data_IF_994088195178
#
_entry.id   IF_994088195178
#
_cell.length_a   1.000
_cell.length_b   1.000
_cell.length_c   1.000
_cell.angle_alpha   90.00
_cell.angle_beta   90.00
_cell.angle_gamma   90.00
#
_symmetry.space_group_name_H-M   'P 1'
#
loop_
_entity.id
_entity.type
_entity.pdbx_description
1 polymer ?
#
# COMPACT_ATOMS: atom_id res chain seq x y z
N UNK A 1 -9.34 -12.20 9.77
CA UNK A 1 -8.79 -11.89 11.56
C UNK A 1 -7.64 -12.02 11.30
N UNK A 2 -6.57 -11.06 11.76
CA UNK A 2 -5.65 -11.07 11.74
C UNK A 2 -4.49 -10.16 13.57
N UNK A 3 -4.26 -11.21 14.04
CA UNK A 3 -4.09 -10.38 15.89
C UNK A 3 -2.52 -9.60 15.71
N UNK A 4 -2.44 -8.86 16.12
CA UNK A 4 -0.79 -8.15 17.22
C UNK A 4 -0.14 -8.77 17.92
N UNK A 5 1.00 -8.72 17.96
CA UNK A 5 2.03 -9.15 18.41
C UNK A 5 1.47 -9.56 19.93
N UNK A 6 1.08 -8.66 20.50
CA UNK A 6 -0.20 -8.68 22.17
C UNK A 6 -1.05 -9.48 22.28
N UNK A 7 -1.43 -10.54 21.08
CA UNK A 7 -2.54 -11.33 21.22
C UNK A 7 -3.80 -10.71 21.23
N UNK A 8 -3.89 -9.29 20.78
CA UNK A 8 -5.32 -8.59 20.63
C UNK A 8 -5.50 -8.06 19.12
N UNK A 9 -6.56 -8.25 18.80
CA UNK A 9 -7.19 -7.81 17.38
C UNK A 9 -6.39 -6.52 16.87
N UNK A 10 -6.09 -6.60 15.51
CA UNK A 10 -5.69 -5.65 15.05
C UNK A 10 -7.04 -4.65 14.54
N UNK A 11 -7.18 -3.33 15.01
CA UNK A 11 -8.03 -2.32 14.84
C UNK A 11 -8.13 -1.28 13.69
N UNK A 12 -6.49 -1.18 12.84
CA UNK A 12 -6.48 -0.60 11.87
C UNK A 12 -5.95 -1.06 10.77
N UNK A 13 -5.46 -0.86 10.02
CA UNK A 13 -5.14 -1.03 8.53
C UNK A 13 -5.29 0.28 7.31
N UNK A 14 -4.10 0.19 6.80
CA UNK A 14 -4.16 0.78 5.71
C UNK A 14 -4.11 -0.01 4.54
N UNK A 15 -4.56 0.41 3.84
CA UNK A 15 -4.75 -0.11 1.86
C UNK A 15 -4.09 0.36 1.10
N UNK A 16 -3.06 -0.90 0.73
CA UNK A 16 -2.23 -0.48 -0.73
C UNK A 16 -2.98 0.25 -1.93
N UNK A 17 -2.64 1.24 -1.96
CA UNK A 17 -3.63 2.33 -3.31
C UNK A 17 -3.80 1.70 -4.67
N UNK A 18 -2.54 0.22 -4.94
CA UNK A 18 -2.56 -0.21 -6.04
C UNK A 18 -3.06 -1.84 -5.87
N UNK A 19 -2.91 -2.84 -4.86
CA UNK A 19 -3.14 -3.89 -5.16
C UNK A 19 -4.56 -3.94 -4.17
N UNK A 20 -4.84 -3.16 -2.79
CA UNK A 20 -5.64 -3.86 -1.95
C UNK A 20 -4.93 -4.09 -1.35
N UNK A 21 -3.68 -4.86 -0.82
CA UNK A 21 -3.00 -5.35 0.34
C UNK A 21 -3.23 -4.47 1.52
N UNK A 22 -3.69 -5.76 2.53
CA UNK A 22 -3.47 -5.08 3.70
C UNK A 22 -2.20 -4.77 4.34
N UNK A 23 -1.98 -3.63 4.76
CA UNK A 23 -0.59 -2.81 5.62
C UNK A 23 -1.08 -2.88 6.78
N UNK A 24 -0.72 -3.21 8.31
CA UNK A 24 -0.72 -3.45 9.72
C UNK A 24 0.11 -2.30 10.05
N UNK A 25 -0.02 -1.17 10.65
CA UNK A 25 1.06 -0.15 11.26
C UNK A 25 2.19 -0.72 12.44
N UNK A 26 1.33 -1.59 12.99
CA UNK A 26 1.63 -3.00 14.43
C UNK A 26 2.87 -3.45 13.91
N UNK A 27 3.19 -3.92 13.04
CA UNK A 27 4.33 -4.93 12.64
C UNK A 27 5.50 -3.97 11.83
N UNK A 28 6.76 -4.14 12.63
CA UNK A 28 7.69 -3.42 12.04
C UNK A 28 8.19 -4.29 10.53
N UNK A 29 7.49 -4.97 10.51
CA UNK A 29 7.77 -5.33 8.80
C UNK A 29 7.09 -4.37 7.87
N UNK A 30 5.76 -4.54 8.09
CA UNK A 30 4.34 -4.62 7.10
C UNK A 30 5.00 -2.47 7.28
N UNK A 31 5.64 -1.92 8.13
CA UNK A 31 6.19 -0.37 8.18
C UNK A 31 7.43 -0.05 7.27
N UNK A 32 7.91 -1.35 7.54
CA UNK A 32 9.67 -0.92 6.44
C UNK A 32 9.28 -1.14 4.63
N UNK A 33 8.38 -1.89 4.75
CA UNK A 33 8.24 -2.18 3.09
C UNK A 33 6.95 -1.09 2.61
N UNK A 34 6.26 0.07 3.54
CA UNK A 34 5.30 0.94 3.53
C UNK A 34 6.01 2.06 2.37
N UNK A 35 5.55 2.39 1.51
CA UNK A 35 5.75 3.54 0.82
C UNK A 35 4.82 4.44 0.61
N UNK A 36 5.24 5.50 0.41
CA UNK A 36 4.25 6.64 -0.17
C UNK A 36 4.39 7.47 -1.11
N UNK A 37 3.25 7.91 -2.17
CA UNK A 37 3.58 8.20 -3.40
C UNK A 37 2.05 9.06 -3.56
N UNK A 38 2.64 10.07 -3.94
CA UNK A 38 1.49 11.34 -4.58
C UNK A 38 0.37 11.31 -3.54
N UNK A 39 0.68 11.18 -2.07
CA UNK A 39 -0.42 11.12 -0.80
C UNK A 39 -0.68 9.88 -0.42
N UNK A 40 -0.83 8.97 -1.23
CA UNK A 40 -1.19 7.47 -1.30
C UNK A 40 -0.50 6.58 -0.35
N UNK A 41 -0.93 5.37 0.05
CA UNK A 41 0.31 4.27 0.64
C UNK A 41 0.64 3.28 -0.21
N UNK A 42 1.26 2.71 -0.01
CA UNK A 42 1.79 1.57 -1.31
C UNK A 42 2.20 0.40 0.03
N UNK A 43 2.07 -1.09 -0.31
CA UNK A 43 3.00 -2.11 0.19
C UNK A 43 4.41 -2.37 -0.12
N UNK A 44 4.58 -1.71 -2.21
CA UNK A 44 6.00 -1.90 -2.09
C UNK A 44 6.53 -0.95 -3.18
N UNK A 45 7.48 -1.00 -3.78
CA UNK A 45 8.09 0.19 -4.80
C UNK A 45 7.20 -0.61 -5.85
N UNK A 46 7.57 -1.51 -6.26
CA UNK A 46 6.70 -1.89 -7.39
C UNK A 46 4.89 -1.79 -7.57
N UNK A 47 4.70 -1.86 -6.61
CA UNK A 47 3.25 -0.69 -6.21
C UNK A 47 3.26 0.52 -6.71
N UNK A 48 4.31 1.10 -6.59
CA UNK A 48 4.37 2.50 -6.95
C UNK A 48 4.55 2.60 -8.63
N UNK A 49 5.24 1.67 -8.66
CA UNK A 49 5.71 1.92 -10.20
C UNK A 49 4.76 1.36 -11.24
N UNK A 50 3.86 0.62 -11.09
CA UNK A 50 2.85 -0.26 -11.46
C UNK A 50 1.86 1.01 -11.55
N UNK A 51 1.51 1.92 -10.89
CA UNK A 51 0.72 3.55 -10.47
C UNK A 51 0.99 3.80 -11.51
N UNK A 52 2.57 4.81 -11.40
CA UNK A 52 3.11 5.75 -12.16
C UNK A 52 3.11 5.32 -13.77
N UNK A 53 3.15 3.54 -14.25
CA UNK A 53 2.91 3.37 -15.65
C UNK A 53 1.70 3.09 -16.28
N UNK A 54 0.70 2.95 -14.92
CA UNK A 54 -1.06 2.98 -15.79
C UNK A 54 -1.79 4.09 -15.52
N UNK A 55 -0.76 5.26 -14.62
CA UNK A 55 -1.57 6.96 -15.26
C UNK A 55 -0.47 7.43 -16.46
N UNK A 56 0.74 6.83 -16.92
CA UNK A 56 1.04 7.14 -18.23
C UNK A 56 0.65 6.52 -19.37
N UNK A 57 0.02 5.34 -19.02
CA UNK A 57 -1.03 4.92 -20.09
C UNK A 57 -2.53 5.23 -19.89
N UNK A 58 -3.03 6.09 -19.28
CA UNK A 58 -4.13 6.53 -19.45
C UNK A 58 -4.19 8.22 -19.80
N UNK A 59 -2.81 8.74 -19.45
CA UNK A 59 -2.25 9.81 -19.95
C UNK A 59 -2.42 9.69 -21.41
N UNK A 60 -1.73 8.98 -21.71
CA UNK A 60 -1.53 8.74 -23.69
C UNK A 60 -2.27 8.45 -24.56
N UNK A 61 -3.73 7.71 -23.81
CA UNK A 61 -4.78 7.18 -24.54
C UNK A 61 -6.27 8.67 -24.16
N UNK A 62 -5.59 9.24 -23.58
CA UNK A 62 -6.73 10.45 -23.43
C UNK A 62 -6.42 11.19 -24.16
N UNK A 63 -4.94 11.91 -25.32
CA UNK A 63 -4.38 12.95 -26.08
C UNK A 63 -4.62 11.83 -27.50
#
# INVERSE_FOLDING_TARGET
MKFSLNGLYIESYTKCANCGVLIYEASAEDSAHRKTHDGRIYCSQECVDWKIDRDARRARAAA
#
